data_IF_939670617120
#
_entry.id   IF_939670617120
#
_cell.length_a   1.000
_cell.length_b   1.000
_cell.length_c   1.000
_cell.angle_alpha   90.00
_cell.angle_beta   90.00
_cell.angle_gamma   90.00
#
_symmetry.space_group_name_H-M   'P 1'
#
loop_
_entity.id
_entity.type
_entity.pdbx_description
1 polymer ?
#
# COMPACT_ATOMS: atom_id res chain seq x y z
N UNK A 1 7.87 43.71 -52.53
CA UNK A 1 8.82 42.66 -52.95
C UNK A 1 9.39 42.00 -51.76
N UNK A 2 9.63 42.78 -50.57
CA UNK A 2 10.14 42.36 -48.87
C UNK A 2 9.32 41.31 -48.77
N UNK A 3 7.85 41.25 -48.55
CA UNK A 3 6.76 40.20 -47.90
C UNK A 3 6.59 39.03 -48.42
N UNK A 4 6.55 39.20 -50.16
CA UNK A 4 6.65 38.15 -50.58
C UNK A 4 7.45 36.94 -50.18
N UNK A 5 8.97 37.80 -50.67
CA UNK A 5 10.22 37.12 -50.15
C UNK A 5 10.72 36.81 -48.91
N UNK A 6 10.01 37.43 -47.64
CA UNK A 6 9.04 36.80 -46.61
C UNK A 6 8.79 35.57 -46.51
N UNK A 7 7.48 35.43 -46.99
CA UNK A 7 6.51 34.67 -46.96
C UNK A 7 7.28 33.14 -47.84
N UNK A 8 7.94 33.38 -48.41
CA UNK A 8 8.64 32.24 -49.49
C UNK A 8 10.14 31.44 -49.42
N UNK A 9 10.90 32.50 -48.21
CA UNK A 9 11.47 31.79 -46.90
C UNK A 9 11.44 31.30 -46.05
N UNK A 10 10.04 31.61 -45.45
CA UNK A 10 9.54 30.93 -44.64
C UNK A 10 8.68 29.82 -45.00
N UNK A 11 7.96 29.54 -45.80
CA UNK A 11 7.75 28.34 -46.62
C UNK A 11 8.53 27.29 -46.57
N UNK A 12 9.70 27.75 -47.24
CA UNK A 12 10.50 26.85 -47.36
C UNK A 12 11.32 26.53 -46.68
N UNK A 13 11.82 26.95 -45.06
CA UNK A 13 12.16 26.90 -43.91
C UNK A 13 11.49 26.02 -43.50
N UNK A 14 9.86 25.77 -43.40
CA UNK A 14 8.72 25.22 -42.78
C UNK A 14 9.16 23.92 -43.25
N UNK A 15 8.75 23.73 -45.03
CA UNK A 15 8.85 22.78 -45.55
C UNK A 15 10.26 21.88 -45.64
N UNK A 16 11.48 22.50 -45.33
CA UNK A 16 12.58 21.90 -44.87
C UNK A 16 12.18 21.44 -43.61
N UNK A 17 12.03 22.16 -42.23
CA UNK A 17 12.05 21.85 -40.95
C UNK A 17 10.88 20.29 -40.74
N UNK A 18 9.62 20.56 -41.88
CA UNK A 18 8.35 19.24 -41.50
C UNK A 18 9.87 17.71 -42.50
N UNK A 19 10.01 18.09 -43.99
CA UNK A 19 10.88 16.82 -44.15
C UNK A 19 11.90 16.52 -43.31
N UNK A 20 12.91 17.17 -42.52
CA UNK A 20 13.79 16.86 -41.84
C UNK A 20 13.63 16.50 -40.60
N UNK A 21 11.66 16.52 -39.88
CA UNK A 21 11.93 15.95 -38.84
C UNK A 21 11.08 14.30 -39.33
N UNK A 22 10.82 14.15 -40.32
CA UNK A 22 10.23 12.73 -40.90
C UNK A 22 11.67 11.92 -41.39
N UNK A 23 12.76 12.78 -41.94
CA UNK A 23 13.84 11.89 -42.37
C UNK A 23 14.28 10.74 -41.57
N UNK A 24 15.08 10.41 -42.35
CA UNK A 24 16.06 9.16 -41.90
C UNK A 24 17.29 9.62 -41.20
N UNK A 25 17.63 10.64 -41.61
CA UNK A 25 18.90 11.52 -40.63
C UNK A 25 18.57 11.77 -39.31
N UNK A 26 17.12 11.60 -38.75
CA UNK A 26 17.11 11.85 -37.31
C UNK A 26 16.12 10.81 -36.63
N UNK A 27 16.06 10.09 -37.19
CA UNK A 27 15.25 8.12 -37.41
C UNK A 27 15.98 7.83 -35.81
N UNK A 28 15.47 7.54 -34.78
CA UNK A 28 15.78 6.86 -33.57
C UNK A 28 15.99 5.14 -34.18
N UNK A 29 17.97 5.20 -33.81
CA UNK A 29 18.42 3.79 -33.82
C UNK A 29 19.08 3.57 -32.58
N UNK A 30 19.60 4.47 -31.51
CA UNK A 30 19.99 4.01 -30.23
C UNK A 30 19.23 4.22 -29.11
N UNK A 31 18.71 3.02 -28.55
CA UNK A 31 17.42 3.14 -27.83
C UNK A 31 18.86 3.05 -26.40
N UNK A 32 18.51 3.91 -25.27
CA UNK A 32 19.10 3.62 -24.06
C UNK A 32 17.62 3.51 -23.22
N UNK A 33 17.27 2.47 -22.72
CA UNK A 33 16.41 1.82 -21.20
C UNK A 33 17.30 1.96 -20.11
N UNK A 34 16.73 2.47 -18.96
CA UNK A 34 17.15 2.13 -17.84
C UNK A 34 16.19 2.76 -16.91
N UNK A 35 16.29 1.61 -15.71
CA UNK A 35 15.22 1.55 -14.21
C UNK A 35 14.53 0.41 -14.29
N UNK A 36 14.63 -0.67 -15.19
CA UNK A 36 14.14 -1.86 -15.59
C UNK A 36 14.93 -3.09 -14.09
N UNK A 37 14.12 -3.68 -13.40
CA UNK A 37 14.85 -4.62 -12.28
C UNK A 37 14.19 -5.71 -12.59
N UNK A 38 12.78 -5.69 -12.54
CA UNK A 38 12.09 -6.78 -12.35
C UNK A 38 12.03 -8.35 -13.64
N UNK A 39 11.20 -8.84 -12.92
CA UNK A 39 11.45 -10.43 -14.08
C UNK A 39 11.00 -10.23 -15.65
N UNK A 40 9.66 -8.93 -15.48
CA UNK A 40 9.74 -8.58 -17.05
C UNK A 40 10.13 -7.58 -17.50
N UNK A 41 11.67 -7.02 -16.86
CA UNK A 41 12.17 -5.93 -17.70
C UNK A 41 12.63 -6.24 -19.33
N UNK A 42 12.54 -7.51 -19.67
CA UNK A 42 12.83 -7.64 -21.08
C UNK A 42 11.64 -7.09 -22.40
N UNK A 43 10.98 -7.85 -21.84
CA UNK A 43 9.64 -7.51 -22.30
C UNK A 43 9.01 -5.97 -22.26
N UNK A 44 8.91 -5.60 -21.33
CA UNK A 44 9.03 -3.92 -21.37
C UNK A 44 9.97 -2.92 -22.12
N UNK A 45 11.20 -3.38 -22.07
CA UNK A 45 12.42 -2.88 -22.89
C UNK A 45 12.05 -3.17 -24.03
N UNK A 46 11.86 -4.48 -24.29
CA UNK A 46 11.25 -4.67 -26.30
C UNK A 46 9.74 -3.74 -26.56
N UNK A 47 9.17 -3.70 -26.01
CA UNK A 47 8.15 -2.84 -26.28
C UNK A 47 8.62 -1.32 -26.54
N UNK A 48 9.04 -1.06 -25.49
CA UNK A 48 9.77 0.44 -25.80
C UNK A 48 10.53 0.65 -27.04
N UNK A 49 11.73 -0.12 -27.09
CA UNK A 49 12.49 -0.22 -28.63
C UNK A 49 11.83 -0.27 -29.67
N UNK A 50 10.70 -1.31 -29.60
CA UNK A 50 9.63 -1.48 -30.77
C UNK A 50 9.29 -0.01 -31.13
N UNK A 51 8.40 0.59 -30.28
CA UNK A 51 7.62 1.75 -30.15
C UNK A 51 8.50 3.17 -30.50
N UNK A 52 9.74 2.97 -30.08
CA UNK A 52 10.64 3.91 -30.25
C UNK A 52 11.51 4.18 -31.69
N UNK A 53 11.99 3.01 -32.43
CA UNK A 53 12.24 2.74 -33.24
C UNK A 53 11.47 3.36 -34.78
N UNK A 54 10.31 3.63 -34.41
CA UNK A 54 8.97 4.27 -35.29
C UNK A 54 9.44 6.11 -35.18
N UNK A 55 9.79 6.42 -34.21
CA UNK A 55 10.07 7.85 -34.07
C UNK A 55 10.97 8.23 -34.73
N UNK A 56 11.14 9.72 -34.70
CA UNK A 56 12.32 10.42 -34.63
C UNK A 56 12.91 11.49 -33.84
N UNK A 57 14.35 11.66 -33.33
CA UNK A 57 14.36 12.39 -32.33
C UNK A 57 14.00 13.93 -32.08
N UNK A 58 14.01 14.20 -33.50
CA UNK A 58 13.13 15.61 -33.61
C UNK A 58 11.54 15.48 -33.39
N UNK A 59 10.66 14.18 -33.01
CA UNK A 59 9.28 13.81 -32.71
C UNK A 59 9.39 12.64 -32.35
N UNK A 60 9.43 13.12 -31.22
CA UNK A 60 9.27 12.03 -29.94
C UNK A 60 7.35 12.02 -29.39
N UNK A 61 6.89 10.85 -29.39
CA UNK A 61 5.84 10.93 -29.01
C UNK A 61 5.56 10.40 -27.44
N UNK A 62 5.80 10.97 -26.19
CA UNK A 62 5.69 10.35 -24.64
C UNK A 62 4.25 9.41 -24.86
N UNK A 63 3.13 9.95 -25.40
CA UNK A 63 2.06 9.15 -25.71
C UNK A 63 2.28 7.65 -26.00
N UNK A 64 2.46 7.12 -27.33
CA UNK A 64 2.78 6.15 -27.78
C UNK A 64 3.73 4.89 -27.32
N UNK A 65 4.87 5.95 -26.50
CA UNK A 65 5.72 4.95 -25.48
C UNK A 65 5.00 4.46 -24.23
N UNK A 66 3.73 5.38 -23.31
CA UNK A 66 3.11 4.72 -22.42
C UNK A 66 2.40 3.46 -22.81
N UNK A 67 1.65 4.38 -24.20
CA UNK A 67 0.56 2.84 -24.71
C UNK A 67 1.09 1.92 -25.00
N UNK A 68 2.67 1.87 -25.28
CA UNK A 68 3.62 0.69 -26.00
C UNK A 68 3.44 -0.12 -23.95
N UNK A 69 3.97 0.18 -23.26
CA UNK A 69 3.91 -0.10 -21.82
C UNK A 69 2.63 -0.34 -21.19
N UNK A 70 1.86 0.45 -21.47
CA UNK A 70 0.09 -0.22 -21.04
C UNK A 70 -0.34 -1.60 -20.29
N UNK A 71 0.18 -2.78 -21.16
CA UNK A 71 0.17 -4.15 -20.52
C UNK A 71 0.89 -4.21 -19.43
N UNK A 72 2.05 -3.50 -19.09
CA UNK A 72 2.97 -3.53 -17.93
C UNK A 72 2.63 -2.57 -16.40
N UNK A 73 1.82 -3.05 -15.85
CA UNK A 73 1.09 -2.35 -14.74
C UNK A 73 2.38 -2.14 -13.50
N UNK A 74 3.53 -2.77 -13.66
CA UNK A 74 4.79 -2.58 -13.06
C UNK A 74 5.06 -0.46 -13.40
N UNK A 75 4.97 -0.76 -14.87
CA UNK A 75 5.61 0.81 -15.12
C UNK A 75 4.57 1.93 -14.77
N UNK A 76 5.10 2.82 -13.56
CA UNK A 76 4.79 3.76 -13.22
C UNK A 76 4.87 5.06 -14.03
N UNK A 77 5.79 5.60 -14.52
CA UNK A 77 6.34 6.80 -15.34
C UNK A 77 7.16 6.20 -16.17
N UNK A 78 7.65 7.15 -16.97
CA UNK A 78 8.30 7.12 -18.35
C UNK A 78 8.86 8.45 -18.52
N UNK A 79 10.31 8.96 -18.15
CA UNK A 79 11.02 9.78 -18.24
C UNK A 79 11.98 9.83 -20.08
N UNK A 80 11.22 10.41 -21.08
CA UNK A 80 12.25 10.26 -21.68
C UNK A 80 12.54 12.11 -22.40
N UNK A 81 14.37 11.59 -22.99
CA UNK A 81 14.83 12.26 -23.31
C UNK A 81 15.68 11.72 -24.44
N UNK A 82 15.71 12.52 -25.54
CA UNK A 82 16.27 12.78 -26.87
C UNK A 82 17.45 13.17 -27.13
N UNK A 83 18.19 12.23 -27.36
CA UNK A 83 19.96 12.52 -27.67
C UNK A 83 20.32 12.71 -29.49
N UNK A 84 20.25 14.12 -29.92
CA UNK A 84 20.66 13.64 -31.52
C UNK A 84 21.98 13.19 -31.64
N UNK A 85 22.24 13.03 -32.86
CA UNK A 85 20.75 12.57 -34.23
C UNK A 85 20.13 11.63 -33.86
N UNK A 86 20.55 10.64 -33.32
CA UNK A 86 19.77 8.51 -33.25
C UNK A 86 19.75 8.52 -32.20
N UNK A 87 20.12 9.14 -31.01
CA UNK A 87 19.54 8.88 -29.60
C UNK A 87 18.19 8.96 -29.05
N UNK A 88 17.60 8.15 -28.46
CA UNK A 88 16.87 7.96 -26.91
C UNK A 88 16.85 7.25 -26.01
N UNK A 89 17.05 8.20 -24.59
CA UNK A 89 17.07 7.68 -23.54
C UNK A 89 15.87 7.54 -22.77
N UNK A 90 14.99 6.41 -22.44
CA UNK A 90 14.11 6.28 -21.58
C UNK A 90 14.29 5.60 -20.35
N UNK A 91 13.82 6.75 -19.38
CA UNK A 91 14.13 6.00 -17.72
C UNK A 91 12.81 5.94 -17.53
N UNK A 92 12.65 4.33 -17.29
CA UNK A 92 11.45 3.94 -16.27
C UNK A 92 11.33 4.08 -15.26
N UNK A 93 10.02 4.31 -14.25
CA UNK A 93 10.52 4.48 -13.41
C UNK A 93 9.23 3.14 -13.12
N UNK A 94 9.44 2.17 -11.81
CA UNK A 94 8.91 1.08 -11.53
C UNK A 94 8.07 1.16 -10.27
N UNK A 95 7.22 0.77 -10.04
CA UNK A 95 6.30 0.46 -8.94
C UNK A 95 6.61 -0.91 -8.24
N UNK A 96 7.29 -0.94 -7.53
CA UNK A 96 7.73 -2.40 -6.47
C UNK A 96 6.17 -2.90 -5.75
N UNK A 97 5.86 -4.07 -5.86
CA UNK A 97 4.43 -4.84 -5.40
C UNK A 97 5.24 -4.89 -3.87
N UNK A 98 4.33 -4.20 -2.85
CA UNK A 98 4.37 -4.14 -1.13
C UNK A 98 3.97 -4.85 -0.37
N UNK A 99 2.52 -6.02 -1.27
CA UNK A 99 1.77 -6.68 -0.84
C UNK A 99 1.09 -7.48 -1.93
N UNK A 100 0.64 -8.59 -1.38
CA UNK A 100 -0.30 -9.89 -1.33
C UNK A 100 -1.42 -9.49 -1.31
N UNK A 101 -2.54 -8.77 -2.40
CA UNK A 101 -3.61 -8.89 -1.85
C UNK A 101 -4.59 -10.86 -1.82
N UNK A 102 -4.95 -11.00 -1.05
CA UNK A 102 -5.85 -12.16 -0.82
C UNK A 102 -7.52 -11.93 -0.95
N UNK A 103 -8.18 -12.69 -1.90
CA UNK A 103 -9.65 -12.29 -2.03
C UNK A 103 -10.02 -13.73 -2.56
N UNK A 104 -10.66 -14.39 -1.94
CA UNK A 104 -11.54 -15.25 -2.56
C UNK A 104 -10.73 -16.88 -2.52
N UNK A 105 -9.31 -17.30 -2.29
CA UNK A 105 -8.03 -17.82 -2.06
C UNK A 105 -7.25 -17.81 -3.59
N UNK A 106 -7.87 -16.21 -4.28
CA UNK A 106 -6.88 -16.00 -5.10
C UNK A 106 -5.50 -15.09 -4.59
N UNK A 107 -4.51 -14.79 -5.24
CA UNK A 107 -3.64 -13.94 -4.53
C UNK A 107 -3.12 -12.88 -6.02
N UNK A 108 -2.89 -11.65 -5.67
CA UNK A 108 -2.43 -10.95 -6.55
C UNK A 108 -1.67 -9.76 -5.89
N UNK A 109 -0.59 -9.15 -6.63
CA UNK A 109 0.61 -8.16 -6.17
C UNK A 109 0.27 -6.93 -6.29
N UNK A 110 -0.01 -6.18 -5.36
CA UNK A 110 -0.33 -4.37 -5.27
C UNK A 110 0.81 -4.19 -5.02
N UNK A 111 0.71 -2.54 -5.86
CA UNK A 111 1.77 -1.37 -5.15
C UNK A 111 1.38 -0.65 -4.38
N UNK A 112 2.48 -0.32 -3.80
CA UNK A 112 1.76 1.21 -2.73
C UNK A 112 1.09 1.71 -2.79
N UNK A 113 0.81 2.51 -4.46
CA UNK A 113 -0.36 3.38 -4.57
C UNK A 113 -2.00 2.79 -4.48
N UNK A 114 -1.98 1.72 -4.88
CA UNK A 114 -2.97 0.85 -4.88
C UNK A 114 -3.56 0.00 -6.11
N UNK A 115 -2.18 0.22 -7.16
CA UNK A 115 -2.38 -0.64 -8.40
C UNK A 115 -2.40 -1.90 -8.56
N UNK A 116 -2.93 -3.00 -8.92
CA UNK A 116 -2.86 -3.91 -9.10
C UNK A 116 -1.86 -4.35 -10.20
N UNK A 117 -0.83 -5.17 -10.11
CA UNK A 117 0.57 -5.61 -10.40
C UNK A 117 -0.13 -7.24 -11.06
N UNK A 118 -1.17 -7.72 -11.05
CA UNK A 118 -1.12 -9.20 -11.14
C UNK A 118 -0.41 -10.07 -10.54
N UNK A 119 -0.64 -11.37 -10.65
CA UNK A 119 -0.20 -12.69 -10.24
C UNK A 119 1.53 -13.12 -10.63
N UNK A 120 1.87 -12.32 -11.44
CA UNK A 120 3.40 -12.55 -11.98
C UNK A 120 4.13 -11.80 -11.35
N UNK A 121 3.95 -10.96 -10.42
CA UNK A 121 4.50 -10.14 -9.19
C UNK A 121 4.75 -10.66 -7.98
N UNK A 122 4.07 -11.71 -7.47
CA UNK A 122 3.80 -12.14 -6.37
C UNK A 122 5.38 -13.25 -5.91
N UNK A 123 5.27 -12.51 -5.11
CA UNK A 123 6.79 -13.13 -3.99
C UNK A 123 6.22 -13.57 -2.52
N UNK A 124 7.10 -14.94 -2.16
CA UNK A 124 6.39 -14.98 -0.90
C UNK A 124 7.11 -14.48 0.45
N UNK A 125 7.56 -13.69 0.17
CA UNK A 125 8.41 -12.34 0.79
C UNK A 125 7.16 -11.35 1.24
N UNK A 126 6.46 -11.22 0.49
CA UNK A 126 4.87 -10.09 0.26
C UNK A 126 3.87 -10.56 1.66
N UNK A 127 3.90 -9.40 2.21
CA UNK A 127 2.59 -9.75 3.53
C UNK A 127 1.73 -9.64 2.34
N UNK A 128 0.72 -10.54 3.52
CA UNK A 128 -0.91 -10.99 2.63
C UNK A 128 -1.57 -10.08 3.51
N UNK A 129 -2.04 -8.85 2.36
CA UNK A 129 -3.51 -8.10 2.64
C UNK A 129 -4.55 -8.87 2.66
N UNK A 130 -5.85 -8.77 3.42
CA UNK A 130 -7.00 -9.81 3.38
C UNK A 130 -8.07 -8.55 2.80
N UNK A 131 -9.05 -8.74 2.41
CA UNK A 131 -10.12 -8.18 1.85
C UNK A 131 -10.29 -7.57 0.71
N UNK A 132 -11.70 -6.82 0.57
CA UNK A 132 -12.12 -6.36 -0.55
C UNK A 132 -12.27 -6.89 -1.94
N UNK A 133 -12.54 -6.27 -3.30
CA UNK A 133 -12.56 -7.46 -4.23
C UNK A 133 -11.09 -6.75 -5.52
N UNK A 134 -11.25 -7.94 -5.86
CA UNK A 134 -10.38 -8.12 -6.81
C UNK A 134 -10.29 -6.74 -8.18
N UNK A 135 -9.51 -6.20 -8.31
CA UNK A 135 -9.71 -5.50 -9.62
C UNK A 135 -8.59 -6.36 -10.53
N UNK A 136 -8.74 -5.73 -11.93
CA UNK A 136 -7.78 -6.12 -13.03
C UNK A 136 -6.21 -5.68 -12.65
N UNK A 137 -5.34 -5.91 -13.86
CA UNK A 137 -4.66 -6.06 -13.54
C UNK A 137 -4.33 -4.35 -13.79
N UNK A 138 -3.22 -3.29 -13.91
CA UNK A 138 -3.44 -2.41 -14.13
C UNK A 138 -4.54 -0.94 -13.34
N UNK A 139 -5.62 -1.80 -13.56
CA UNK A 139 -6.37 -0.56 -12.47
C UNK A 139 -6.04 -0.43 -10.55
N UNK A 140 -6.15 0.62 -9.96
CA UNK A 140 -6.29 0.90 -9.09
C UNK A 140 -7.45 0.53 -7.48
N UNK A 141 -6.92 0.04 -7.02
CA UNK A 141 -7.68 -0.34 -5.91
C UNK A 141 -9.14 1.08 -5.08
N UNK A 142 -10.43 0.48 -5.12
CA UNK A 142 -11.10 1.47 -4.83
C UNK A 142 -11.90 1.36 -3.17
N UNK A 143 -10.86 0.20 -2.24
CA UNK A 143 -11.52 0.09 -1.12
C UNK A 143 -10.12 1.23 -0.13
N UNK A 144 -11.07 2.18 0.71
CA UNK A 144 -10.44 3.15 1.44
C UNK A 144 -8.75 2.56 2.31
N UNK A 145 -9.55 1.40 3.22
CA UNK A 145 -9.23 0.37 4.09
C UNK A 145 -7.87 -0.41 4.06
N UNK A 146 -8.33 -0.21 1.92
CA UNK A 146 -6.84 -1.40 1.61
C UNK A 146 -5.79 -0.24 0.91
N UNK A 147 -6.58 0.79 0.79
CA UNK A 147 -5.15 2.30 0.30
C UNK A 147 -4.52 2.59 1.50
N UNK A 148 -5.48 2.62 2.75
CA UNK A 148 -4.68 3.29 3.93
C UNK A 148 -3.59 1.62 4.44
N UNK A 149 -3.90 0.76 4.49
CA UNK A 149 -2.88 -0.42 4.44
C UNK A 149 -1.91 -0.27 3.89
N UNK A 150 -1.81 0.13 2.61
CA UNK A 150 -0.41 0.17 1.46
C UNK A 150 -0.07 1.43 1.77
N UNK A 151 -0.55 2.18 2.41
CA UNK A 151 0.15 3.11 2.60
C UNK A 151 0.85 2.90 3.99
N UNK A 152 0.73 3.00 4.60
CA UNK A 152 1.70 2.17 6.16
C UNK A 152 2.32 1.22 5.63
N UNK A 153 1.60 -0.21 5.17
CA UNK A 153 2.88 -1.07 4.75
C UNK A 153 3.97 -0.40 3.88
N UNK A 154 3.76 0.71 2.44
CA UNK A 154 4.68 1.07 1.47
C UNK A 154 5.45 1.93 2.87
N UNK A 155 5.52 2.47 3.79
CA UNK A 155 5.97 3.41 4.35
C UNK A 155 7.09 2.14 5.50
N UNK A 156 6.85 1.45 5.13
CA UNK A 156 7.67 0.38 6.55
C UNK A 156 9.60 0.36 5.63
N UNK A 157 10.17 0.40 6.99
CA UNK A 157 11.64 0.37 6.74
C UNK A 157 11.75 -0.81 5.96
N UNK A 158 13.01 -1.20 4.96
CA UNK A 158 13.06 -2.13 4.50
C UNK A 158 13.23 -3.74 6.17
N UNK A 159 13.87 -3.38 7.02
CA UNK A 159 14.30 -4.31 7.63
C UNK A 159 13.14 -5.03 7.99
N UNK A 160 12.16 -4.19 8.67
CA UNK A 160 10.66 -4.41 9.25
C UNK A 160 9.95 -4.79 7.93
N UNK A 161 10.02 -4.62 6.66
CA UNK A 161 9.13 -5.36 5.95
C UNK A 161 8.94 -6.73 5.89
N UNK A 162 10.18 -7.52 5.96
CA UNK A 162 10.55 -9.15 5.76
C UNK A 162 10.05 -9.45 7.09
N UNK A 163 9.63 -8.85 8.17
CA UNK A 163 8.94 -9.41 9.31
C UNK A 163 7.64 -9.67 9.32
N UNK A 164 7.02 -8.75 8.42
CA UNK A 164 5.38 -8.59 8.23
C UNK A 164 4.94 -9.45 7.46
N UNK A 165 4.03 -10.01 8.01
CA UNK A 165 3.39 -11.62 7.55
C UNK A 165 2.08 -11.04 6.81
N UNK A 166 1.07 -10.55 7.51
CA UNK A 166 -0.32 -10.01 6.71
C UNK A 166 -0.72 -8.37 7.59
N UNK A 167 -1.37 -7.94 6.83
CA UNK A 167 -2.43 -7.23 7.54
C UNK A 167 -3.81 -6.86 7.17
N UNK A 168 -4.70 -6.23 8.19
CA UNK A 168 -6.31 -6.38 8.08
C UNK A 168 -6.91 -5.30 9.00
N UNK A 169 -8.06 -5.09 9.02
CA UNK A 169 -8.47 -4.13 9.79
C UNK A 169 -9.12 -4.85 10.44
N UNK A 170 -8.54 -4.27 11.72
CA UNK A 170 -9.53 -5.06 13.14
C UNK A 170 -10.45 -4.18 13.94
N UNK A 171 -10.81 -4.22 14.82
CA UNK A 171 -11.84 -3.60 16.04
C UNK A 171 -10.95 -2.06 16.32
N UNK A 172 -9.07 -2.33 16.25
CA UNK A 172 -8.65 -1.02 16.96
C UNK A 172 -7.95 -0.66 15.38
N UNK A 173 -8.48 -0.59 14.73
CA UNK A 173 -7.95 -0.70 12.67
C UNK A 173 -7.20 -0.90 12.38
N UNK A 174 -6.55 -0.65 11.55
CA UNK A 174 -5.32 -1.26 10.45
C UNK A 174 -4.37 -2.25 11.56
N UNK A 175 -4.31 -3.42 11.55
CA UNK A 175 -3.57 -4.43 12.54
C UNK A 175 -2.62 -4.96 11.90
N UNK A 176 -1.33 -4.62 12.02
CA UNK A 176 -0.68 -5.65 11.42
C UNK A 176 -0.04 -6.68 12.29
N UNK A 177 0.05 -8.02 11.24
CA UNK A 177 0.87 -9.32 12.11
C UNK A 177 2.21 -9.36 11.54
N UNK A 178 3.34 -9.26 12.72
CA UNK A 178 4.62 -9.68 12.39
C UNK A 178 4.94 -11.16 12.45
N UNK A 179 5.72 -11.18 12.30
CA UNK A 179 6.23 -12.56 12.66
C UNK A 179 6.80 -13.34 14.56
N UNK A 180 6.39 -14.14 14.35
CA UNK A 180 6.01 -14.97 16.03
C UNK A 180 4.77 -14.73 16.14
N UNK A 181 3.74 -14.36 15.96
CA UNK A 181 2.20 -13.57 15.58
C UNK A 181 2.59 -12.54 16.55
N UNK A 182 3.31 -12.08 16.41
CA UNK A 182 3.18 -10.15 17.37
C UNK A 182 2.00 -9.06 16.35
N UNK A 183 1.47 -9.25 17.78
CA UNK A 183 0.11 -7.83 16.69
C UNK A 183 0.88 -6.44 16.97
N UNK A 184 0.49 -5.44 16.22
CA UNK A 184 0.76 -4.14 15.70
C UNK A 184 -0.49 -3.29 15.61
N UNK A 185 -0.99 -2.85 16.57
CA UNK A 185 -2.39 -1.69 16.03
C UNK A 185 -1.93 -0.15 15.78
N UNK A 186 -1.83 -0.39 14.30
CA UNK A 186 -1.42 1.11 13.23
C UNK A 186 -2.85 2.22 13.61
N UNK A 187 -4.09 1.53 13.36
CA UNK A 187 -5.22 2.21 13.85
C UNK A 187 -5.55 3.08 12.51
N UNK A 188 -5.10 4.36 12.12
CA UNK A 188 -5.29 4.43 10.40
C UNK A 188 -3.87 4.84 9.87
N UNK A 189 -4.08 5.45 9.13
CA UNK A 189 -2.81 5.78 8.01
C UNK A 189 -2.35 7.32 8.01
N UNK A 190 -2.69 7.61 9.12
CA UNK A 190 -1.88 9.20 9.52
C UNK A 190 -0.47 8.46 9.83
N UNK A 191 0.61 9.75 10.01
CA UNK A 191 1.74 9.48 10.19
C UNK A 191 2.40 8.07 9.89
N UNK A 192 2.91 7.24 8.96
CA UNK A 192 2.76 6.00 9.30
C UNK A 192 4.80 5.89 9.47
N UNK A 193 5.24 7.09 9.09
CA UNK A 193 6.97 6.47 9.34
C UNK A 193 6.97 6.89 10.56
N UNK A 194 6.27 8.16 11.44
CA UNK A 194 6.24 7.55 13.22
C UNK A 194 5.61 6.61 13.88
N UNK A 195 4.75 5.81 13.04
CA UNK A 195 4.20 4.40 14.10
C UNK A 195 5.59 3.60 14.03
N UNK A 196 5.61 3.59 12.39
CA UNK A 196 6.92 2.29 12.66
C UNK A 196 8.02 3.13 13.20
N UNK A 197 8.37 4.13 13.36
CA UNK A 197 9.79 4.65 14.25
C UNK A 197 9.25 3.97 15.76
N UNK A 198 8.28 4.29 15.75
CA UNK A 198 7.61 3.99 17.67
C UNK A 198 7.65 2.34 17.79
N UNK A 199 7.30 1.67 16.40
CA UNK A 199 7.25 0.26 16.19
C UNK A 199 8.48 -0.35 16.93
N UNK A 200 9.81 0.25 16.55
CA UNK A 200 11.29 -0.34 16.17
C UNK A 200 11.64 0.28 17.64
N UNK A 201 11.25 1.16 17.63
CA UNK A 201 11.94 1.56 19.67
C UNK A 201 11.15 0.62 20.75
N UNK A 202 9.96 0.67 20.35
CA UNK A 202 9.24 -0.81 21.39
C UNK A 202 10.14 -2.04 20.95
N UNK A 203 9.76 -2.95 19.85
CA UNK A 203 10.89 -4.04 19.50
C UNK A 203 12.09 -3.83 20.28
N UNK A 204 13.46 -2.55 20.34
CA UNK A 204 14.22 -2.69 20.68
C UNK A 204 14.46 -2.54 22.41
N UNK A 205 13.80 -2.26 22.55
CA UNK A 205 13.02 -1.84 24.42
C UNK A 205 13.02 -3.64 24.65
N UNK A 206 13.82 -4.08 25.68
CA UNK A 206 14.11 -5.30 26.35
C UNK A 206 12.65 -5.67 27.23
N UNK A 207 12.40 -4.39 27.74
CA UNK A 207 10.91 -4.15 28.98
C UNK A 207 10.01 -4.73 27.59
N UNK A 208 10.02 -4.98 26.40
CA UNK A 208 9.01 -5.08 25.66
C UNK A 208 8.90 -6.78 25.72
N UNK A 209 9.97 -6.94 25.85
CA UNK A 209 10.75 -8.92 25.26
C UNK A 209 9.06 -9.66 25.53
N UNK A 210 8.79 -10.69 24.40
CA UNK A 210 7.47 -11.31 24.95
C UNK A 210 6.05 -10.71 25.34
N UNK A 211 6.65 -9.64 24.40
CA UNK A 211 4.70 -8.76 24.13
C UNK A 211 3.94 -8.88 22.98
N UNK A 212 2.77 -9.69 23.55
CA UNK A 212 1.83 -10.00 22.63
C UNK A 212 1.56 -9.16 21.25
N UNK A 213 1.30 -8.07 21.75
CA UNK A 213 0.58 -6.96 20.83
C UNK A 213 1.83 -5.46 21.40
N UNK A 214 1.62 -5.02 20.33
CA UNK A 214 2.16 -2.83 20.55
C UNK A 214 1.31 -2.16 19.81
N UNK A 215 1.14 -1.46 20.50
CA UNK A 215 -0.29 -0.36 19.95
C UNK A 215 0.76 1.25 20.04
N UNK A 216 1.01 1.29 18.64
CA UNK A 216 1.63 2.35 17.91
C UNK A 216 0.49 3.48 17.32
N UNK A 217 -0.97 3.29 17.47
CA UNK A 217 -1.38 4.12 17.02
C UNK A 217 -1.21 5.93 17.58
N UNK A 218 -0.84 5.80 18.89
CA UNK A 218 -0.53 7.30 18.95
C UNK A 218 1.14 6.99 19.21
N UNK A 219 2.39 7.51 18.08
CA UNK A 219 3.74 7.24 18.03
C UNK A 219 4.42 8.07 19.22
N UNK A 220 3.93 9.07 20.12
CA UNK A 220 4.59 9.28 21.26
C UNK A 220 4.37 8.64 22.35
N UNK A 221 3.57 7.77 22.81
CA UNK A 221 3.09 7.11 23.11
C UNK A 221 2.58 5.97 23.41
N UNK A 222 3.83 4.97 22.53
CA UNK A 222 3.85 3.50 22.23
C UNK A 222 3.64 2.49 23.78
N UNK A 223 2.77 1.57 22.92
CA UNK A 223 2.80 0.86 24.23
C UNK A 223 2.83 -0.57 23.96
N UNK A 224 3.33 -1.46 24.72
CA UNK A 224 3.54 -2.88 24.12
C UNK A 224 2.75 -3.47 25.56
N UNK A 225 1.56 -4.87 25.28
CA UNK A 225 0.97 -5.46 26.00
C UNK A 225 1.39 -6.99 26.04
N UNK A 226 1.46 -7.83 26.99
CA UNK A 226 1.34 -8.58 27.41
C UNK A 226 0.15 -10.06 27.43
N UNK A 227 -0.10 -11.11 26.90
CA UNK A 227 -1.04 -12.25 27.07
C UNK A 227 -1.73 -12.15 28.69
N UNK A 228 -2.91 -12.47 28.97
CA UNK A 228 -2.51 -12.59 30.46
C UNK A 228 -1.85 -13.83 30.95
N UNK A 229 -1.48 -13.71 31.89
CA UNK A 229 -0.49 -14.57 32.22
C UNK A 229 0.83 -15.16 31.87
N UNK A 230 1.17 -13.45 30.87
CA UNK A 230 2.74 -14.06 30.19
C UNK A 230 3.19 -12.48 31.35
N UNK A 231 4.55 -12.72 32.25
CA UNK A 231 5.05 -11.94 32.62
C UNK A 231 5.78 -10.93 32.01
N UNK A 232 5.94 -9.76 32.20
CA UNK A 232 7.27 -8.67 32.20
C UNK A 232 8.06 -9.51 32.16
N UNK A 233 9.56 -9.04 31.83
CA UNK A 233 10.84 -9.68 31.72
C UNK A 233 11.01 -8.40 33.21
N UNK A 234 11.62 -8.99 33.99
CA UNK A 234 11.75 -8.64 35.30
C UNK A 234 12.92 -8.02 35.01
N UNK A 235 12.90 -6.27 34.51
CA UNK A 235 14.14 -5.53 33.96
C UNK A 235 15.32 -5.88 35.74
N UNK A 236 16.24 -7.01 35.18
CA UNK A 236 17.21 -6.85 36.38
C UNK A 236 17.73 -5.59 36.68
N UNK A 237 17.15 -4.99 37.54
CA UNK A 237 17.53 -3.58 38.16
C UNK A 237 19.15 -4.23 38.94
N UNK A 238 20.00 -3.41 38.65
CA UNK A 238 21.19 -3.55 39.05
C UNK A 238 20.43 -2.92 40.24
N UNK A 239 20.52 -3.53 41.14
CA UNK A 239 20.87 -3.15 42.90
C UNK A 239 22.14 -2.40 42.84
N UNK A 240 22.39 -1.59 42.98
CA UNK A 240 23.24 -0.41 43.29
C UNK A 240 23.23 -0.58 44.89
N UNK A 241 23.84 -1.06 45.86
CA UNK A 241 24.56 -1.10 46.59
C UNK A 241 24.11 -0.25 48.07
N UNK A 242 23.28 -0.35 48.49
CA UNK A 242 22.94 -0.06 50.10
C UNK A 242 23.99 -0.80 50.90
N UNK A 243 25.05 -0.42 51.35
CA UNK A 243 25.89 -0.96 51.92
C UNK A 243 25.48 -0.37 53.10
N UNK A 244 25.39 -1.86 54.22
CA UNK A 244 24.58 -1.49 55.85
C UNK A 244 25.95 -0.82 56.61
N UNK A 245 25.69 1.09 56.75
CA UNK A 245 27.20 1.17 57.69
C UNK A 245 25.81 0.97 59.41
N UNK A 246 27.00 0.15 59.90
CA UNK A 246 26.85 -0.07 60.88
C UNK A 246 27.34 1.21 62.38
N UNK A 247 26.12 1.06 63.13
CA UNK A 247 26.14 0.99 64.55
C UNK A 247 26.15 2.56 65.37
N UNK A 248 25.80 2.47 66.28
CA UNK A 248 25.81 3.81 67.04
C UNK A 248 24.15 3.95 68.06
N UNK A 249 24.33 3.09 69.37
CA UNK A 249 23.85 2.85 70.34
C UNK A 249 23.07 4.19 71.18
N UNK A 250 22.20 3.74 71.44
CA UNK A 250 21.87 4.20 73.11
C UNK A 250 21.04 5.46 73.19
N UNK A 251 20.00 5.45 74.02
CA UNK A 251 19.19 6.68 74.41
C UNK A 251 17.84 6.89 75.01
N UNK A 252 17.05 6.24 75.42
CA UNK A 252 15.82 6.18 76.29
C UNK A 252 15.49 6.97 77.20
N UNK A 253 14.73 7.38 78.17
CA UNK A 253 13.42 7.71 77.75
C UNK A 253 13.15 9.22 78.41
N UNK A 254 11.87 9.92 77.76
CA UNK A 254 10.82 10.65 78.68
C UNK A 254 10.31 11.46 78.34
N UNK A 255 8.97 10.81 78.07
CA UNK A 255 7.44 11.65 78.83
C UNK A 255 6.95 13.05 78.56
N UNK A 256 5.82 13.24 78.68
CA UNK A 256 5.11 14.13 78.98
C UNK A 256 4.55 15.30 77.83
N UNK A 257 3.44 15.33 77.51
CA UNK A 257 2.66 16.13 78.27
C UNK A 257 1.78 17.05 76.96
N UNK A 258 0.19 16.95 76.73
CA UNK A 258 -0.28 17.59 77.13
C UNK A 258 -1.46 18.36 75.73
N UNK A 259 -2.24 17.82 75.89
CA UNK A 259 -3.56 18.68 75.48
C UNK A 259 -3.93 19.41 73.91
N UNK A 260 -4.94 18.56 72.99
CA UNK A 260 -6.29 19.52 72.96
C UNK A 260 -6.79 20.77 73.32
N UNK A 261 -7.26 22.05 73.14
CA UNK A 261 -8.39 21.63 72.46
C UNK A 261 -8.40 22.72 71.53
N UNK A 262 -9.71 22.70 70.20
CA UNK A 262 -10.30 23.62 70.17
C UNK A 262 -10.28 25.17 69.67
N UNK A 263 -11.76 25.62 68.34
CA UNK A 263 -12.02 26.31 67.87
C UNK A 263 -12.09 27.02 66.30
N UNK A 264 -12.86 26.30 65.86
CA UNK A 264 -14.16 27.26 65.48
C UNK A 264 -13.92 28.48 64.64
N UNK A 265 -14.87 28.68 64.12
CA UNK A 265 -15.30 29.67 63.34
C UNK A 265 -15.06 29.94 61.69
N UNK A 266 -16.01 29.62 60.41
CA UNK A 266 -17.57 30.31 60.28
C UNK A 266 -17.56 30.92 59.17
N UNK A 267 -18.62 30.54 58.70
CA UNK A 267 -19.35 31.42 57.76
C UNK A 267 -18.75 31.69 56.18
N UNK A 268 -19.81 31.15 55.31
CA UNK A 268 -21.15 31.69 54.94
C UNK A 268 -21.06 32.31 53.70
N UNK A 269 -21.38 32.96 52.61
CA UNK A 269 -22.65 33.29 52.19
C UNK A 269 -22.48 32.48 50.84
N UNK A 270 -23.82 32.12 50.12
CA UNK A 270 -24.77 32.37 48.89
C UNK A 270 -24.53 33.32 48.11
N UNK A 271 -25.24 32.82 46.65
CA UNK A 271 -25.31 33.35 46.10
C UNK A 271 -25.49 32.51 44.41
N UNK A 272 -27.28 31.95 45.32
CA UNK A 272 -27.96 31.24 43.67
C UNK A 272 -28.80 32.34 43.20
N UNK A 273 -29.57 32.92 42.04
CA UNK A 273 -30.01 31.91 41.50
C UNK A 273 -30.35 32.22 40.37
N UNK A 274 -30.67 30.94 39.73
CA UNK A 274 -32.02 30.92 38.99
C UNK A 274 -32.36 31.64 37.67
N UNK A 275 -32.77 30.98 36.60
CA UNK A 275 -33.60 31.60 35.38
C UNK A 275 -33.68 30.28 34.71
N UNK A 276 -34.71 29.92 34.70
CA UNK A 276 -35.91 29.31 33.75
C UNK A 276 -35.65 29.17 32.49
N UNK A 277 -35.62 28.10 31.67
CA UNK A 277 -36.79 27.58 31.72
C UNK A 277 -37.60 27.06 29.99
N UNK A 278 -38.22 26.10 29.22
CA UNK A 278 -38.77 25.41 28.73
C UNK A 278 -38.85 26.13 27.05
N UNK A 279 -38.44 25.26 26.34
CA UNK A 279 -39.26 25.58 24.86
C UNK A 279 -39.50 24.26 23.84
N UNK A 280 -40.51 23.48 24.55
CA UNK A 280 -40.56 22.47 23.49
C UNK A 280 -41.49 23.06 21.99
N UNK A 281 -41.04 22.01 21.07
CA UNK A 281 -41.51 22.58 19.99
C UNK A 281 -41.54 21.42 19.36
N UNK A 282 -42.17 20.43 19.42
CA UNK A 282 -43.69 19.59 18.89
C UNK A 282 -42.85 19.02 17.06
N UNK A 283 -43.28 17.53 17.02
CA UNK A 283 -43.58 17.33 14.98
C UNK A 283 -44.52 17.28 14.58
N UNK A 284 -44.61 17.47 13.37
CA UNK A 284 -45.63 16.45 13.26
C UNK A 284 -44.94 16.02 11.81
N UNK A 285 -45.02 15.02 11.72
CA UNK A 285 -46.14 13.78 11.48
C UNK A 285 -46.45 13.54 9.85
N UNK A 286 -46.47 12.83 8.98
CA UNK A 286 -47.59 12.44 7.89
C UNK A 286 -47.10 12.92 6.59
N UNK A 287 -47.04 11.93 5.61
CA UNK A 287 -47.29 11.83 4.36
C UNK A 287 -47.08 10.75 3.70
N UNK A 288 -48.14 9.78 3.95
CA UNK A 288 -47.85 8.46 3.04
C UNK A 288 -49.17 8.56 1.65
N UNK A 289 -48.69 7.86 0.87
CA UNK A 289 -48.93 7.92 -0.44
C UNK A 289 -48.08 6.59 -0.88
N UNK A 290 -48.68 5.31 -1.29
CA UNK A 290 -49.46 4.93 -1.67
C UNK A 290 -49.56 4.96 -3.44
N UNK A 291 -48.76 3.94 -4.38
CA UNK A 291 -48.70 3.75 -5.51
C UNK A 291 -48.68 2.74 -5.80
N UNK A 292 -49.68 1.32 -5.94
CA UNK A 292 -49.28 0.28 -6.55
C UNK A 292 -49.43 0.32 -8.03
N UNK A 293 -49.01 -0.69 -8.66
CA UNK A 293 -48.91 -0.87 -10.34
C UNK A 293 -47.91 -2.60 -10.53
N UNK A 294 -48.52 -3.19 -10.17
CA UNK A 294 -49.30 -4.55 -10.95
C UNK A 294 -48.28 -4.63 -12.08
N UNK A 295 -48.20 -6.20 -12.03
CA UNK A 295 -48.20 -7.13 -13.09
C UNK A 295 -47.89 -7.28 -14.23
N UNK A 296 -46.69 -8.26 -14.92
CA UNK A 296 -46.84 -8.73 -15.89
C UNK A 296 -45.59 -9.71 -16.00
N UNK A 297 -45.72 -11.20 -15.98
CA UNK A 297 -44.86 -11.91 -16.53
C UNK A 297 -46.43 -12.96 -17.26
N UNK A 298 -46.31 -14.30 -18.22
CA UNK A 298 -44.91 -14.60 -18.33
C UNK A 298 -44.53 -14.70 -20.32
N UNK A 299 -43.84 -15.37 -20.82
CA UNK A 299 -43.44 -15.51 -21.96
C UNK A 299 -42.65 -17.04 -22.11
N UNK A 300 -43.14 -18.07 -22.31
CA UNK A 300 -42.89 -19.32 -22.31
C UNK A 300 -42.39 -19.14 -24.33
N UNK A 301 -41.82 -19.88 -24.64
CA UNK A 301 -41.18 -20.81 -25.59
C UNK A 301 -40.15 -20.67 -26.14
N UNK A 302 -39.09 -21.83 -26.17
CA UNK A 302 -39.72 -23.43 -26.51
C UNK A 302 -38.51 -23.24 -28.01
N UNK A 303 -38.35 -24.65 -27.68
CA UNK A 303 -37.53 -25.15 -29.02
C UNK A 303 -36.16 -25.32 -29.25
N UNK A 304 -35.35 -26.82 -28.92
CA UNK A 304 -35.11 -27.77 -29.73
C UNK A 304 -34.33 -27.51 -30.42
N UNK A 305 -33.17 -28.55 -30.62
CA UNK A 305 -32.75 -28.50 -32.20
C UNK A 305 -31.39 -28.88 -31.33
N UNK A 306 -30.72 -30.55 -31.18
CA UNK A 306 -30.35 -31.48 -31.74
C UNK A 306 -28.62 -31.17 -31.50
N UNK A 307 -28.15 -32.06 -31.43
CA UNK A 307 -26.86 -32.52 -31.21
C UNK A 307 -26.89 -33.79 -32.31
N UNK A 308 -25.87 -34.18 -32.96
CA UNK A 308 -25.15 -35.55 -32.99
C UNK A 308 -23.71 -35.16 -33.09
N UNK A 309 -22.83 -36.11 -32.22
CA UNK A 309 -22.18 -37.31 -32.49
C UNK A 309 -21.17 -37.42 -33.24
N UNK A 310 -19.86 -37.98 -32.79
CA UNK A 310 -19.57 -39.32 -33.30
C UNK A 310 -18.37 -38.60 -34.53
N UNK A 311 -17.02 -39.06 -34.00
CA UNK A 311 -15.96 -39.62 -35.01
C UNK A 311 -14.64 -39.45 -33.98
N UNK A 312 -14.32 -40.82 -33.33
CA UNK A 312 -13.37 -41.51 -33.41
C UNK A 312 -12.47 -41.85 -34.85
N UNK A 313 -11.28 -42.14 -34.85
CA UNK A 313 -10.43 -42.77 -35.42
C UNK A 313 -8.98 -42.26 -34.73
N UNK A 314 -8.29 -42.96 -33.83
CA UNK A 314 -7.55 -44.09 -34.28
C UNK A 314 -6.31 -43.60 -35.20
N UNK A 315 -5.34 -43.93 -34.78
CA UNK A 315 -4.17 -44.52 -35.25
C UNK A 315 -2.93 -43.88 -34.71
N UNK A 316 -2.12 -44.24 -34.06
CA UNK A 316 -0.96 -45.24 -34.14
C UNK A 316 0.44 -44.99 -34.36
N UNK A 317 1.77 -44.95 -33.16
CA UNK A 317 2.49 -45.19 -32.90
C UNK A 317 3.50 -46.14 -33.95
N UNK A 318 4.68 -46.21 -34.37
CA UNK A 318 5.34 -46.95 -33.83
C UNK A 318 6.48 -46.39 -33.46
N UNK A 319 7.18 -46.57 -32.33
CA UNK A 319 8.55 -47.36 -32.22
C UNK A 319 9.62 -47.85 -33.02
N UNK A 320 10.94 -47.23 -33.10
CA UNK A 320 12.07 -48.16 -33.35
C UNK A 320 13.08 -47.06 -33.11
N UNK A 321 13.83 -47.62 -32.64
CA UNK A 321 15.23 -48.44 -32.02
C UNK A 321 16.42 -47.88 -32.77
N UNK A 322 17.28 -48.18 -31.99
CA UNK A 322 18.98 -48.62 -32.42
C UNK A 322 19.93 -46.96 -32.22
N UNK A 323 20.70 -47.23 -31.41
CA UNK A 323 21.92 -47.98 -31.27
C UNK A 323 23.05 -47.53 -32.23
N UNK A 324 24.22 -47.07 -31.51
CA UNK A 324 25.97 -47.31 -31.81
C UNK A 324 26.23 -45.72 -32.25
N UNK A 325 27.62 -45.59 -31.28
CA UNK A 325 28.43 -46.20 -30.85
C UNK A 325 29.69 -45.39 -31.20
N UNK A 326 30.53 -44.95 -30.60
CA UNK A 326 32.23 -44.94 -30.69
C UNK A 326 32.31 -43.60 -31.15
N UNK A 327 32.78 -42.80 -30.73
CA UNK A 327 34.33 -41.64 -30.94
C UNK A 327 34.72 -40.71 -29.93
#
# INVERSE_FOLDING_TARGET
>A
MGLLACLITLSLLLGSWLWLRHSSLVAVRDVRVTGLQGPGAPAVEAALVGAARRMSTLDVHPAALRAAVAPFPIVRDLQVSAAFPHGLHIRVIEQPPVAALAVGGTHTAVAADGVVLGPALLSASLPTLQGGAVAPAGQRLRSPSLLAALTVIGAAPAPMVTDLVRAFDGPMGLTLVLRRNLLAYFGDESRPHAKWLALARVLADPSSAGASYNDVRLPERPAAGFAPGAMPPLSSGTSANASPGEEGASGEPAASGGARPLAEHGSASEGTPAGVGPSSGEHPSSGEQAGSGEQAAPGEHGSSGEAPSRGSERSSAPAEEAAGGHG
#
